data_IF_524318582099
#
_entry.id   IF_524318582099
#
_cell.length_a   1.000
_cell.length_b   1.000
_cell.length_c   1.000
_cell.angle_alpha   90.00
_cell.angle_beta   90.00
_cell.angle_gamma   90.00
#
_symmetry.space_group_name_H-M   'P 1'
#
loop_
_entity.id
_entity.type
_entity.pdbx_description
1 polymer ?
#
# COMPACT_ATOMS: atom_id res chain seq x y z
N UNK A 1 -45.96 -19.86 22.43
CA UNK A 1 -46.96 -21.58 22.51
C UNK A 1 -46.11 -21.82 20.79
N UNK A 2 -45.81 -23.16 20.47
CA UNK A 2 -45.28 -23.58 19.64
C UNK A 2 -46.65 -23.68 18.93
N UNK A 3 -46.57 -22.48 17.73
CA UNK A 3 -47.88 -22.49 16.55
C UNK A 3 -47.29 -22.93 15.23
N UNK A 4 -47.83 -23.76 14.25
CA UNK A 4 -47.51 -24.31 12.97
C UNK A 4 -48.72 -23.83 12.22
N UNK A 5 -48.68 -22.80 11.73
CA UNK A 5 -49.69 -22.55 11.49
C UNK A 5 -49.74 -21.06 10.87
N UNK A 6 -50.24 -20.58 8.98
CA UNK A 6 -50.00 -19.91 8.44
C UNK A 6 -51.03 -18.23 8.77
N UNK A 7 -50.54 -17.76 10.08
CA UNK A 7 -51.13 -16.50 10.08
C UNK A 7 -51.19 -15.20 9.61
N UNK A 8 -50.72 -14.42 8.63
CA UNK A 8 -51.13 -13.50 8.46
C UNK A 8 -50.87 -12.41 9.51
N UNK A 9 -49.84 -12.01 10.28
CA UNK A 9 -50.34 -11.00 11.33
C UNK A 9 -48.61 -10.49 12.14
N UNK A 10 -48.11 -9.40 12.24
CA UNK A 10 -47.35 -9.12 13.06
C UNK A 10 -47.29 -9.53 14.59
N UNK A 11 -46.78 -10.66 14.93
CA UNK A 11 -46.72 -12.00 15.70
C UNK A 11 -45.46 -11.75 16.54
N UNK A 12 -45.24 -11.61 17.89
CA UNK A 12 -44.21 -12.05 18.31
C UNK A 12 -44.23 -13.56 18.73
N UNK A 13 -43.55 -14.22 18.53
CA UNK A 13 -43.77 -15.57 18.51
C UNK A 13 -42.33 -16.46 18.10
N UNK A 14 -41.93 -17.85 19.27
CA UNK A 14 -41.03 -18.63 18.84
C UNK A 14 -41.56 -19.94 17.19
N UNK A 15 -41.73 -18.86 16.19
CA UNK A 15 -42.03 -19.83 15.02
C UNK A 15 -40.78 -21.20 14.53
N UNK A 16 -41.64 -21.80 14.07
CA UNK A 16 -40.72 -22.95 13.74
C UNK A 16 -41.06 -23.58 11.80
N UNK A 17 -41.92 -22.30 11.54
CA UNK A 17 -42.18 -22.97 9.82
C UNK A 17 -41.59 -21.44 8.65
N UNK A 18 -41.95 -22.10 7.84
CA UNK A 18 -41.25 -21.36 6.62
C UNK A 18 -42.96 -20.35 6.86
N UNK A 19 -42.84 -19.28 6.94
CA UNK A 19 -43.21 -18.29 6.57
C UNK A 19 -42.60 -16.58 6.05
N UNK A 20 -42.76 -16.10 4.82
CA UNK A 20 -42.95 -14.81 4.35
C UNK A 20 -43.93 -14.06 5.18
N UNK A 21 -42.88 -13.47 6.30
CA UNK A 21 -43.76 -12.84 7.09
C UNK A 21 -42.71 -11.79 7.47
N UNK A 22 -43.07 -10.43 7.42
CA UNK A 22 -42.63 -9.27 8.77
C UNK A 22 -42.27 -9.18 10.05
N UNK A 23 -41.73 -9.81 10.63
CA UNK A 23 -41.66 -10.57 11.80
C UNK A 23 -40.47 -10.20 13.18
N UNK A 24 -40.56 -10.43 14.39
CA UNK A 24 -39.77 -10.53 15.14
C UNK A 24 -39.68 -11.72 16.01
N UNK A 25 -38.64 -13.10 14.96
CA UNK A 25 -38.45 -14.26 14.89
C UNK A 25 -37.30 -14.90 16.24
N UNK A 26 -37.39 -15.64 16.80
CA UNK A 26 -36.53 -16.06 17.39
C UNK A 26 -36.23 -17.79 17.33
N UNK A 27 -35.12 -18.60 16.73
CA UNK A 27 -34.71 -19.73 16.79
C UNK A 27 -34.05 -20.79 15.91
N UNK A 28 -34.83 -21.12 14.94
CA UNK A 28 -34.80 -22.40 13.63
C UNK A 28 -35.33 -21.85 12.53
N UNK A 29 -34.78 -21.26 11.61
CA UNK A 29 -35.47 -20.66 10.64
C UNK A 29 -35.24 -21.07 9.26
N UNK A 30 -35.21 -21.86 8.14
CA UNK A 30 -34.57 -22.20 7.02
C UNK A 30 -35.61 -21.73 5.96
N UNK A 31 -34.85 -20.72 5.20
CA UNK A 31 -36.06 -19.90 4.08
C UNK A 31 -35.83 -18.42 3.67
N UNK A 32 -36.41 -17.56 3.56
CA UNK A 32 -36.70 -16.47 3.52
C UNK A 32 -37.10 -15.58 4.40
N UNK A 33 -36.28 -14.82 5.38
CA UNK A 33 -36.89 -14.03 6.26
C UNK A 33 -36.75 -12.34 6.33
N UNK A 34 -37.48 -11.57 6.63
CA UNK A 34 -37.57 -10.44 6.22
C UNK A 34 -37.90 -9.56 8.05
N UNK A 35 -37.03 -9.34 8.63
CA UNK A 35 -37.60 -9.00 10.11
C UNK A 35 -36.23 -8.29 11.06
N UNK A 36 -36.64 -8.64 12.03
CA UNK A 36 -35.30 -8.51 12.94
C UNK A 36 -35.29 -9.96 14.20
N UNK A 37 -34.51 -10.79 13.56
CA UNK A 37 -34.28 -12.58 13.98
C UNK A 37 -33.00 -12.49 14.54
N UNK A 38 -33.25 -13.87 15.35
CA UNK A 38 -31.92 -13.81 16.28
C UNK A 38 -32.26 -15.64 16.53
N UNK A 39 -31.28 -16.09 16.15
CA UNK A 39 -30.87 -17.66 15.76
C UNK A 39 -30.07 -18.42 14.61
N UNK A 40 -30.69 -19.44 14.40
CA UNK A 40 -30.03 -20.36 13.03
C UNK A 40 -30.55 -20.31 11.92
N UNK A 41 -30.15 -19.35 11.15
CA UNK A 41 -31.26 -18.84 9.85
C UNK A 41 -30.07 -18.83 8.59
N UNK A 42 -30.76 -20.43 8.17
CA UNK A 42 -29.80 -20.48 6.47
C UNK A 42 -31.11 -20.29 5.67
N UNK A 43 -30.65 -18.98 4.91
CA UNK A 43 -31.20 -19.05 3.87
C UNK A 43 -31.01 -17.08 3.22
N UNK A 44 -32.15 -16.94 2.85
CA UNK A 44 -32.19 -15.29 2.27
C UNK A 44 -32.68 -14.54 3.51
N UNK A 45 -32.01 -13.68 4.14
CA UNK A 45 -32.02 -12.62 5.28
C UNK A 45 -32.46 -11.45 4.58
N UNK A 46 -33.39 -10.18 4.85
CA UNK A 46 -33.39 -9.20 4.93
C UNK A 46 -33.73 -8.11 6.17
N UNK A 47 -32.68 -7.53 6.84
CA UNK A 47 -33.13 -7.71 8.58
C UNK A 47 -32.18 -7.14 9.01
N UNK A 48 -32.40 -6.99 10.79
CA UNK A 48 -31.77 -6.55 11.62
C UNK A 48 -31.36 -8.26 12.20
N UNK A 49 -29.99 -8.68 11.79
CA UNK A 49 -30.37 -10.44 12.33
C UNK A 49 -29.11 -10.87 13.12
N UNK A 50 -29.10 -11.40 14.02
CA UNK A 50 -28.33 -11.77 15.08
C UNK A 50 -28.03 -13.24 15.64
N UNK A 51 -27.05 -14.05 14.76
CA UNK A 51 -26.74 -15.50 15.31
C UNK A 51 -25.74 -15.84 14.11
N UNK A 52 -26.24 -17.43 13.55
CA UNK A 52 -25.80 -18.18 12.72
C UNK A 52 -26.63 -18.01 11.53
N UNK A 53 -26.02 -17.45 10.57
CA UNK A 53 -27.00 -17.59 9.16
C UNK A 53 -26.26 -17.78 8.44
N UNK A 54 -26.07 -18.65 7.65
CA UNK A 54 -25.60 -19.25 6.50
C UNK A 54 -26.21 -18.99 5.30
N UNK A 55 -25.84 -18.48 4.52
CA UNK A 55 -26.81 -17.53 3.40
C UNK A 55 -26.41 -16.49 2.35
N UNK A 56 -27.98 -15.66 2.19
CA UNK A 56 -27.45 -14.43 1.79
C UNK A 56 -28.27 -13.21 2.30
N UNK A 57 -27.57 -12.56 3.15
CA UNK A 57 -28.07 -11.14 4.31
C UNK A 57 -28.01 -10.44 3.65
N UNK A 58 -29.39 -8.93 3.57
CA UNK A 58 -29.01 -7.73 3.10
C UNK A 58 -29.06 -7.13 4.32
N UNK A 59 -28.36 -6.54 5.03
CA UNK A 59 -29.04 -5.71 6.53
C UNK A 59 -27.69 -5.24 7.23
N UNK A 60 -28.17 -5.30 8.90
CA UNK A 60 -27.67 -4.91 9.80
C UNK A 60 -27.53 -6.34 10.95
N UNK A 61 -26.27 -7.19 10.28
CA UNK A 61 -26.09 -8.66 10.83
C UNK A 61 -24.59 -8.55 12.12
N UNK A 62 -25.02 -9.86 12.68
CA UNK A 62 -24.16 -9.74 13.72
C UNK A 62 -24.05 -11.26 14.48
N UNK A 63 -23.09 -11.49 14.22
CA UNK A 63 -22.89 -13.14 14.43
C UNK A 63 -22.00 -14.16 13.88
N UNK A 64 -22.40 -14.96 13.08
CA UNK A 64 -21.75 -16.19 12.03
C UNK A 64 -22.22 -16.34 11.16
N UNK A 65 -21.94 -15.30 9.91
CA UNK A 65 -22.88 -15.48 8.60
C UNK A 65 -21.82 -15.65 7.46
N UNK A 66 -21.80 -17.47 7.16
CA UNK A 66 -21.17 -17.29 6.36
C UNK A 66 -22.18 -17.33 4.64
N UNK A 67 -21.07 -16.51 3.88
CA UNK A 67 -22.04 -16.11 2.62
C UNK A 67 -21.48 -15.33 1.89
N UNK A 68 -23.02 -14.59 1.34
CA UNK A 68 -23.54 -13.58 0.73
C UNK A 68 -23.73 -12.27 1.67
N UNK A 69 -22.65 -11.41 1.64
CA UNK A 69 -23.60 -10.34 2.57
C UNK A 69 -23.51 -9.00 2.06
N UNK A 70 -24.47 -7.98 2.06
CA UNK A 70 -24.61 -6.64 1.90
C UNK A 70 -24.94 -5.65 2.96
N UNK A 71 -24.19 -4.96 3.68
CA UNK A 71 -25.02 -4.48 4.88
C UNK A 71 -23.86 -4.11 6.01
N UNK A 72 -23.75 -3.89 6.73
CA UNK A 72 -23.52 -3.18 8.38
C UNK A 72 -23.40 -4.69 9.01
N UNK A 73 -22.42 -5.49 9.01
CA UNK A 73 -22.38 -7.04 9.30
C UNK A 73 -21.09 -6.79 10.27
N UNK A 74 -21.08 -7.78 11.83
CA UNK A 74 -20.35 -7.46 12.78
C UNK A 74 -20.01 -8.81 13.39
N UNK A 75 -18.96 -9.50 13.08
CA UNK A 75 -18.39 -11.00 13.47
C UNK A 75 -17.68 -12.02 12.94
N UNK A 76 -18.20 -13.06 12.43
CA UNK A 76 -17.21 -13.89 11.43
C UNK A 76 -17.72 -14.54 10.32
N UNK A 77 -17.20 -13.68 9.56
CA UNK A 77 -18.35 -13.40 8.57
C UNK A 77 -17.54 -14.19 6.91
N UNK A 78 -17.25 -15.38 6.98
CA UNK A 78 -16.65 -16.09 5.62
C UNK A 78 -17.12 -16.20 4.41
N UNK A 79 -17.10 -14.87 3.43
CA UNK A 79 -17.45 -14.85 2.39
C UNK A 79 -17.18 -13.97 1.30
N UNK A 80 -18.37 -13.37 0.82
CA UNK A 80 -18.22 -12.08 -0.42
C UNK A 80 -19.23 -11.30 0.67
N UNK A 81 -18.30 -10.14 0.83
CA UNK A 81 -18.70 -9.12 1.77
C UNK A 81 -19.28 -7.61 0.89
N UNK A 82 -19.87 -6.87 0.57
CA UNK A 82 -20.26 -5.42 0.49
C UNK A 82 -21.11 -4.45 1.45
N UNK A 83 -20.10 -3.94 2.43
CA UNK A 83 -20.89 -3.41 3.43
C UNK A 83 -19.60 -2.55 3.95
N UNK A 84 -19.94 -1.98 5.48
CA UNK A 84 -19.00 -1.60 6.45
C UNK A 84 -18.94 -3.01 7.23
N UNK A 85 -17.71 -3.65 7.21
CA UNK A 85 -18.24 -4.98 8.26
C UNK A 85 -16.76 -4.67 9.09
N UNK A 86 -16.77 -5.27 10.56
CA UNK A 86 -16.28 -5.37 11.49
C UNK A 86 -16.03 -6.74 11.98
N UNK A 87 -14.71 -7.32 12.12
CA UNK A 87 -14.25 -8.68 12.65
C UNK A 87 -13.22 -9.83 12.16
N UNK A 88 -13.98 -10.93 12.21
CA UNK A 88 -13.26 -11.59 10.99
C UNK A 88 -14.31 -12.31 9.77
N UNK A 89 -13.35 -12.02 8.63
CA UNK A 89 -13.94 -11.69 7.27
C UNK A 89 -12.67 -12.33 6.14
N UNK A 90 -12.68 -13.97 6.34
CA UNK A 90 -12.34 -14.23 5.71
C UNK A 90 -12.82 -14.54 3.77
N UNK A 91 -12.20 -14.05 3.12
CA UNK A 91 -13.07 -13.89 1.63
C UNK A 91 -12.86 -12.70 0.70
N UNK A 92 -13.67 -12.30 0.19
CA UNK A 92 -14.00 -11.03 -0.81
C UNK A 92 -14.85 -10.21 -0.43
N UNK A 93 -14.11 -8.81 0.03
CA UNK A 93 -14.88 -7.45 1.03
C UNK A 93 -14.78 -6.54 -0.31
N UNK A 94 -15.52 -5.69 -0.40
CA UNK A 94 -15.51 -4.44 -0.78
C UNK A 94 -16.52 -3.62 -0.16
N UNK A 95 -15.64 -2.82 0.93
CA UNK A 95 -16.09 -1.97 1.96
C UNK A 95 -15.61 -0.84 2.43
N UNK A 96 -15.72 -0.85 4.01
CA UNK A 96 -14.95 -0.21 4.54
C UNK A 96 -14.80 -1.40 5.71
N UNK A 97 -13.80 -2.13 6.14
CA UNK A 97 -13.48 -3.30 6.64
C UNK A 97 -12.87 -2.42 8.18
N UNK A 98 -12.81 -3.43 9.08
CA UNK A 98 -12.01 -3.51 10.28
C UNK A 98 -12.21 -4.62 10.93
N UNK A 99 -11.13 -4.70 11.01
CA UNK A 99 -10.13 -6.21 12.23
C UNK A 99 -9.39 -7.12 11.06
N UNK A 100 -9.92 -8.36 11.16
CA UNK A 100 -9.31 -9.54 10.68
C UNK A 100 -9.65 -10.14 9.15
N UNK A 101 -8.94 -9.28 8.33
CA UNK A 101 -9.45 -10.10 7.16
C UNK A 101 -8.39 -10.11 6.13
N UNK A 102 -8.85 -11.68 6.12
CA UNK A 102 -7.72 -12.58 4.78
C UNK A 102 -8.04 -13.02 4.11
N UNK A 103 -7.81 -12.37 3.09
CA UNK A 103 -8.55 -12.34 1.78
C UNK A 103 -8.41 -11.18 0.18
N UNK A 104 -9.26 -10.75 -0.55
CA UNK A 104 -9.23 -9.75 -1.51
C UNK A 104 -10.40 -8.71 -1.05
N UNK A 105 -9.50 -7.32 -0.57
CA UNK A 105 -10.06 -6.36 -0.34
C UNK A 105 -10.40 -5.08 -1.45
N UNK A 106 -11.22 -4.73 -1.37
CA UNK A 106 -11.53 -3.56 -2.28
C UNK A 106 -12.11 -2.38 -1.20
N UNK A 107 -11.36 -1.51 -0.71
CA UNK A 107 -11.86 -0.65 0.06
C UNK A 107 -11.25 0.45 1.09
N UNK A 108 -11.62 0.77 2.13
CA UNK A 108 -10.74 1.49 3.06
C UNK A 108 -10.64 0.36 4.51
N UNK A 109 -9.94 0.03 4.42
CA UNK A 109 -9.56 -1.40 5.08
C UNK A 109 -8.80 -0.79 6.51
N UNK A 110 -8.75 -1.40 8.09
CA UNK A 110 -8.10 -1.33 8.92
C UNK A 110 -8.01 -2.31 9.88
N UNK A 111 -6.93 -2.76 9.85
CA UNK A 111 -6.51 -3.72 10.81
C UNK A 111 -5.26 -5.08 10.48
N UNK A 112 -5.65 -6.10 10.39
CA UNK A 112 -4.73 -7.54 10.00
C UNK A 112 -5.13 -8.10 8.60
N UNK A 113 -4.92 -7.45 7.51
CA UNK A 113 -5.03 -7.96 6.21
C UNK A 113 -3.88 -8.77 5.33
N UNK A 114 -4.14 -9.90 5.58
CA UNK A 114 -3.15 -10.49 4.88
C UNK A 114 -3.60 -10.81 3.19
N UNK A 115 -3.16 -10.44 2.18
CA UNK A 115 -3.80 -10.99 1.22
C UNK A 115 -3.67 -9.46 0.15
N UNK A 116 -4.88 -9.48 -0.57
CA UNK A 116 -4.50 -8.72 -2.10
C UNK A 116 -5.37 -7.41 -1.75
N UNK A 117 -4.85 -6.70 -1.58
CA UNK A 117 -6.11 -4.84 -1.60
C UNK A 117 -5.30 -4.15 -2.50
N UNK A 118 -6.99 -3.15 -2.67
CA UNK A 118 -6.87 -2.02 -3.15
C UNK A 118 -7.70 -1.01 -2.87
N UNK A 119 -7.04 -0.69 -2.06
CA UNK A 119 -7.67 0.61 -1.17
C UNK A 119 -6.99 1.63 -0.66
N UNK A 120 -7.96 2.43 0.37
CA UNK A 120 -6.55 2.94 1.32
C UNK A 120 -6.38 2.17 2.53
N UNK A 121 -5.71 1.51 3.34
CA UNK A 121 -5.28 0.68 3.95
C UNK A 121 -4.41 1.03 5.15
N UNK A 122 -5.05 0.58 6.84
CA UNK A 122 -4.14 0.83 7.40
C UNK A 122 -3.94 0.16 8.78
N UNK A 123 -2.81 -0.43 8.57
CA UNK A 123 -2.14 -1.46 9.82
C UNK A 123 -1.11 -2.41 9.03
N UNK A 124 -1.42 -3.68 9.57
CA UNK A 124 -0.73 -4.88 8.62
C UNK A 124 -0.94 -5.50 7.74
N UNK A 125 -0.77 -5.60 6.99
CA UNK A 125 -0.77 -5.53 5.23
C UNK A 125 -0.14 -6.75 4.86
N UNK A 126 0.05 -8.08 5.28
CA UNK A 126 1.03 -8.84 4.63
C UNK A 126 0.48 -9.05 3.12
N UNK A 127 1.21 -8.68 2.49
CA UNK A 127 0.64 -8.99 0.41
C UNK A 127 0.96 -8.90 -0.53
N UNK A 128 -0.26 -8.44 -1.76
CA UNK A 128 0.19 -7.63 -2.20
C UNK A 128 -0.92 -6.40 -2.33
N UNK A 129 -0.56 -4.90 -2.65
CA UNK A 129 -1.96 -3.92 -2.04
C UNK A 129 -1.33 -2.88 -3.36
N UNK A 130 -2.33 -2.34 -3.64
CA UNK A 130 -2.46 -1.08 -4.85
C UNK A 130 -3.16 -0.06 -4.30
N UNK A 131 -2.74 1.02 -3.49
CA UNK A 131 -3.56 1.59 -2.52
C UNK A 131 -2.58 3.56 -1.67
N UNK A 132 -3.36 3.63 -1.14
CA UNK A 132 -2.58 4.31 -0.07
C UNK A 132 -2.55 3.88 1.20
N UNK A 133 -1.40 3.37 1.69
CA UNK A 133 -1.18 2.36 2.35
C UNK A 133 -0.23 2.90 3.89
N UNK A 134 -0.92 2.74 4.95
CA UNK A 134 -0.15 3.72 5.96
C UNK A 134 -0.14 1.75 7.39
N UNK A 135 1.15 1.82 7.29
CA UNK A 135 1.74 0.91 8.30
C UNK A 135 2.49 0.28 8.17
N UNK A 136 2.46 -1.26 8.30
CA UNK A 136 3.34 -2.01 8.44
C UNK A 136 2.94 -3.30 7.02
N UNK A 137 3.52 -3.26 6.08
CA UNK A 137 2.84 -3.75 4.75
C UNK A 137 4.56 -4.70 3.52
N UNK A 138 4.33 -6.03 4.87
CA UNK A 138 5.42 -6.79 4.36
C UNK A 138 5.10 -7.13 2.68
N UNK A 139 5.39 -6.73 1.63
CA UNK A 139 5.11 -7.37 0.49
C UNK A 139 5.43 -6.64 -1.26
N UNK A 140 4.31 -6.87 -1.69
CA UNK A 140 4.49 -6.12 -3.22
C UNK A 140 3.52 -4.74 -3.41
N UNK A 141 4.02 -3.68 -3.21
CA UNK A 141 2.83 -2.24 -2.97
C UNK A 141 3.14 -1.34 -4.32
N UNK A 142 2.28 -1.44 -5.09
CA UNK A 142 2.35 0.11 -5.74
C UNK A 142 1.13 1.03 -5.25
N UNK A 143 2.09 1.83 -4.76
CA UNK A 143 0.76 3.41 -4.06
C UNK A 143 1.75 4.66 -3.44
N UNK A 144 0.79 5.12 -2.34
CA UNK A 144 1.81 5.86 -1.89
C UNK A 144 1.70 5.04 -0.21
N UNK A 145 3.11 5.09 0.09
CA UNK A 145 2.94 3.99 1.38
C UNK A 145 3.86 4.87 2.51
N UNK A 146 3.41 4.43 3.76
CA UNK A 146 3.66 5.40 4.70
C UNK A 146 3.99 4.29 6.04
N UNK A 147 5.04 3.83 6.02
CA UNK A 147 5.16 3.23 7.14
C UNK A 147 7.29 2.20 7.13
N UNK A 148 6.52 0.81 7.67
CA UNK A 148 7.69 0.07 7.42
C UNK A 148 6.69 -0.84 6.60
N UNK A 149 7.89 -1.21 5.40
CA UNK A 149 7.65 -1.61 3.85
C UNK A 149 8.33 -2.64 3.47
N UNK A 150 8.48 -3.69 3.78
CA UNK A 150 9.90 -4.93 3.82
C UNK A 150 9.28 -5.01 2.48
N UNK A 151 9.66 -5.17 0.95
CA UNK A 151 9.24 -5.74 -0.03
C UNK A 151 10.28 -5.12 -1.36
N UNK A 152 8.99 -5.07 -2.69
CA UNK A 152 9.16 -4.63 -3.73
C UNK A 152 8.13 -3.43 -4.07
N UNK A 153 8.35 -2.15 -3.58
CA UNK A 153 7.84 -1.27 -3.70
C UNK A 153 7.69 -0.43 -5.65
N UNK A 154 6.67 0.00 -5.95
CA UNK A 154 6.85 1.09 -6.77
C UNK A 154 5.97 2.35 -6.45
N UNK A 155 6.04 3.23 -5.66
CA UNK A 155 5.28 4.56 -5.46
C UNK A 155 5.72 5.69 -5.20
N UNK A 156 5.31 6.12 -4.03
CA UNK A 156 5.86 7.61 -3.24
C UNK A 156 5.97 6.92 -2.01
N UNK A 157 6.98 6.67 -1.48
CA UNK A 157 7.41 5.93 -0.18
C UNK A 157 7.61 6.85 0.80
N UNK A 158 7.55 6.83 2.37
CA UNK A 158 7.79 7.24 3.11
C UNK A 158 7.95 6.49 4.77
N UNK A 159 8.91 6.21 5.03
CA UNK A 159 9.39 5.49 6.36
C UNK A 159 10.92 4.84 5.61
N UNK A 160 10.61 3.50 6.03
CA UNK A 160 11.52 2.38 6.71
C UNK A 160 11.37 1.55 5.47
N UNK A 161 11.67 1.18 4.41
CA UNK A 161 11.51 0.20 3.31
C UNK A 161 13.49 -0.66 3.12
N UNK A 162 13.11 -1.45 3.34
CA UNK A 162 14.31 -2.39 3.03
C UNK A 162 13.68 -3.16 2.22
N UNK A 163 14.31 -2.92 0.86
CA UNK A 163 13.95 -3.51 -0.57
C UNK A 163 14.19 -3.62 -1.90
N UNK A 164 13.53 -3.90 -2.77
CA UNK A 164 13.52 -3.36 -3.96
C UNK A 164 12.37 -2.10 -4.54
N UNK A 165 12.92 -0.86 -4.72
CA UNK A 165 11.94 0.44 -4.78
C UNK A 165 12.35 1.15 -6.20
N UNK A 166 11.28 1.27 -6.62
CA UNK A 166 11.31 2.22 -7.66
C UNK A 166 10.34 3.19 -7.68
N UNK A 167 10.94 4.98 -7.20
CA UNK A 167 9.67 5.78 -6.74
C UNK A 167 10.25 6.92 -6.45
N UNK A 168 9.63 8.15 -5.73
CA UNK A 168 9.93 8.78 -5.33
C UNK A 168 9.91 8.67 -3.24
N UNK A 169 11.36 8.44 -2.99
CA UNK A 169 11.07 7.89 -1.72
C UNK A 169 11.29 8.86 -0.32
N UNK A 170 11.39 8.60 0.68
CA UNK A 170 11.33 9.60 1.75
C UNK A 170 11.81 8.62 3.12
N UNK A 171 13.24 8.32 3.34
CA UNK A 171 13.37 7.78 5.13
C UNK A 171 14.80 7.16 5.01
N UNK A 172 14.39 6.16 5.44
CA UNK A 172 15.49 4.87 5.71
C UNK A 172 15.16 3.51 4.76
N UNK A 173 15.88 3.70 3.21
CA UNK A 173 16.14 2.33 2.50
C UNK A 173 17.35 2.00 2.34
N UNK A 174 17.08 0.76 3.18
CA UNK A 174 18.29 -0.35 2.44
C UNK A 174 17.72 -1.27 1.18
N UNK A 175 18.89 -0.93 0.51
CA UNK A 175 18.35 -2.04 -0.39
C UNK A 175 18.65 -1.04 -1.63
N UNK A 176 17.63 -2.02 -2.93
CA UNK A 176 18.11 -1.41 -4.48
C UNK A 176 17.14 -0.40 -4.75
N UNK A 177 17.25 0.63 -4.90
CA UNK A 177 16.29 2.01 -5.42
C UNK A 177 16.36 2.44 -7.19
N UNK A 178 15.69 2.78 -7.78
CA UNK A 178 15.86 3.43 -8.74
C UNK A 178 14.78 4.48 -8.52
N UNK A 179 15.28 5.74 -8.65
CA UNK A 179 14.25 7.05 -7.99
C UNK A 179 14.59 8.38 -7.94
N UNK A 180 13.62 8.82 -7.24
CA UNK A 180 14.44 10.30 -6.33
C UNK A 180 14.30 9.93 -4.58
N UNK A 181 15.57 10.09 -4.09
CA UNK A 181 15.71 9.76 -2.72
C UNK A 181 15.78 10.84 -2.18
N UNK A 182 14.82 11.17 -0.80
CA UNK A 182 15.74 11.86 -0.02
C UNK A 182 15.87 11.24 1.97
N UNK A 183 16.88 10.82 2.06
CA UNK A 183 16.91 9.98 3.60
C UNK A 183 18.11 9.41 3.50
N UNK A 184 18.21 8.03 4.52
CA UNK A 184 19.71 7.35 5.18
C UNK A 184 18.87 5.79 4.16
N UNK A 185 19.99 5.59 2.96
CA UNK A 185 19.64 5.16 1.85
C UNK A 185 20.92 4.22 1.64
N UNK A 186 21.26 3.34 2.53
CA UNK A 186 22.10 2.43 2.34
C UNK A 186 22.09 1.03 0.94
N UNK A 187 22.99 0.73 -0.14
CA UNK A 187 22.41 0.60 -0.79
C UNK A 187 22.94 0.49 -2.43
N UNK A 188 22.17 0.15 -3.39
CA UNK A 188 22.60 0.46 -4.22
C UNK A 188 21.81 0.98 -5.31
N UNK A 189 21.72 2.38 -5.12
CA UNK A 189 20.61 3.14 -6.11
C UNK A 189 21.28 3.91 -7.63
N UNK A 190 20.04 4.25 -8.50
CA UNK A 190 19.74 4.73 -9.69
C UNK A 190 19.48 5.89 -9.57
N UNK A 191 19.00 7.28 -9.12
CA UNK A 191 18.69 8.49 -8.92
C UNK A 191 19.20 9.56 -8.99
N UNK A 192 18.65 10.30 -8.73
CA UNK A 192 18.61 11.52 -7.62
C UNK A 192 18.73 11.48 -6.50
N UNK A 193 19.32 11.51 -5.82
CA UNK A 193 19.18 11.55 -3.55
C UNK A 193 19.95 12.53 -3.58
N UNK A 194 19.12 12.57 -2.22
CA UNK A 194 19.65 13.69 -1.07
C UNK A 194 19.72 13.34 -0.23
N UNK A 195 21.07 13.21 0.99
CA UNK A 195 21.22 12.66 2.09
C UNK A 195 22.30 11.47 2.19
N UNK A 196 22.13 10.79 3.03
CA UNK A 196 22.98 9.88 3.57
C UNK A 196 23.14 8.48 3.07
N UNK A 197 23.63 8.50 2.24
CA UNK A 197 23.59 7.09 0.68
C UNK A 197 25.22 6.15 0.77
N UNK A 198 25.41 5.16 2.15
CA UNK A 198 26.26 4.29 1.94
C UNK A 198 26.07 3.69 0.87
N UNK A 199 26.96 3.63 -0.40
CA UNK A 199 26.96 2.32 -1.25
C UNK A 199 27.56 2.25 -2.74
N UNK A 200 27.02 1.98 -3.76
CA UNK A 200 27.26 1.76 -4.99
C UNK A 200 25.99 2.68 -5.75
N UNK A 201 26.15 4.03 -5.88
CA UNK A 201 25.08 4.77 -6.60
C UNK A 201 25.46 5.38 -7.62
N UNK A 202 24.67 5.68 -9.19
CA UNK A 202 24.69 5.90 -10.11
C UNK A 202 23.68 7.11 -10.45
N UNK A 203 23.99 8.11 -10.15
CA UNK A 203 23.00 9.34 -10.05
C UNK A 203 23.50 11.01 -10.21
N UNK A 204 22.73 11.89 -9.96
CA UNK A 204 22.78 13.15 -9.61
C UNK A 204 22.75 13.46 -8.09
N UNK A 205 23.82 13.44 -7.31
CA UNK A 205 23.64 13.63 -5.29
C UNK A 205 23.93 14.31 -4.69
N UNK A 206 23.31 14.54 -3.77
CA UNK A 206 23.67 15.70 -2.72
C UNK A 206 23.69 14.85 -1.42
N UNK A 207 24.82 14.43 -1.03
CA UNK A 207 24.88 14.45 0.77
C UNK A 207 26.20 14.38 1.38
N UNK A 208 26.00 12.79 2.32
CA UNK A 208 27.06 12.44 2.26
C UNK A 208 27.26 11.01 2.14
N UNK A 209 28.17 10.70 1.11
CA UNK A 209 28.26 9.25 0.31
C UNK A 209 29.18 8.62 0.34
N UNK A 210 29.51 7.63 1.28
CA UNK A 210 30.80 6.87 1.20
C UNK A 210 30.69 6.09 0.18
N UNK A 211 31.34 5.39 -0.51
CA UNK A 211 31.02 4.49 -1.35
C UNK A 211 31.65 4.56 -2.88
N UNK A 212 31.29 4.25 -3.64
CA UNK A 212 31.67 3.73 -5.09
C UNK A 212 30.37 4.56 -6.15
N UNK A 213 30.53 5.43 -6.88
CA UNK A 213 29.60 6.51 -7.55
C UNK A 213 29.93 6.92 -9.15
N UNK A 214 29.09 6.85 -9.74
CA UNK A 214 29.31 6.82 -10.98
C UNK A 214 27.90 8.23 -11.43
N UNK A 215 28.67 9.59 -11.48
CA UNK A 215 27.59 10.27 -11.10
C UNK A 215 28.29 12.20 -11.58
N UNK A 216 26.79 12.91 -11.01
CA UNK A 216 27.56 13.94 -10.87
C UNK A 216 27.25 14.57 -9.16
N UNK A 217 28.54 14.53 -8.46
CA UNK A 217 27.66 14.94 -6.92
C UNK A 217 28.20 16.18 -6.36
N UNK A 218 26.94 16.31 -5.28
CA UNK A 218 27.40 17.72 -4.70
C UNK A 218 27.51 17.61 -2.88
N UNK A 219 28.31 16.80 -2.59
CA UNK A 219 28.67 16.31 -1.18
C UNK A 219 29.92 16.40 -0.68
N UNK A 220 30.09 15.37 0.24
CA UNK A 220 30.89 14.65 0.96
C UNK A 220 30.95 13.39 0.71
N UNK A 221 31.67 13.21 0.08
CA UNK A 221 31.76 11.84 -0.80
C UNK A 221 33.56 11.26 -0.74
N UNK A 222 33.47 10.33 0.57
CA UNK A 222 34.64 9.84 0.91
C UNK A 222 34.77 7.87 0.33
N UNK A 223 35.73 8.06 -1.48
CA UNK A 223 35.28 6.78 -1.83
C UNK A 223 35.75 6.88 -3.51
N UNK A 224 35.36 6.12 -4.49
CA UNK A 224 35.93 5.98 -5.87
C UNK A 224 35.16 6.61 -6.51
N UNK A 225 34.92 7.72 -6.93
CA UNK A 225 34.15 7.97 -8.30
C UNK A 225 34.41 9.02 -9.34
N UNK A 226 33.65 8.41 -10.21
CA UNK A 226 33.60 8.41 -11.82
C UNK A 226 32.53 9.30 -12.24
N UNK A 227 33.19 10.25 -12.02
CA UNK A 227 31.79 11.32 -12.09
C UNK A 227 32.66 13.10 -12.65
N UNK A 228 31.51 13.89 -12.13
CA UNK A 228 31.80 15.31 -12.36
C UNK A 228 31.25 16.14 -10.80
N UNK A 229 32.12 16.37 -10.04
CA UNK A 229 31.69 17.31 -8.60
C UNK A 229 32.06 18.28 -8.57
N UNK A 230 31.25 18.86 -7.46
CA UNK A 230 31.07 20.23 -6.90
C UNK A 230 31.74 20.11 -5.59
N UNK A 231 31.87 19.14 -4.81
CA UNK A 231 31.61 18.77 -3.21
C UNK A 231 33.48 18.56 -2.87
N UNK A 232 33.68 17.89 -1.62
CA UNK A 232 34.99 17.52 -1.03
C UNK A 232 34.70 16.24 -0.67
N UNK A 233 35.79 15.99 -1.63
CA UNK A 233 35.91 14.21 -2.20
C UNK A 233 37.66 13.68 -1.81
N UNK A 234 37.46 13.09 -0.33
CA UNK A 234 38.93 12.34 0.48
C UNK A 234 38.88 10.95 -0.51
N UNK A 235 39.31 11.05 -1.80
CA UNK A 235 39.60 9.69 -2.17
C UNK A 235 39.77 9.82 -3.70
N UNK A 236 39.87 8.64 -4.25
CA UNK A 236 40.49 8.69 -5.74
C UNK A 236 38.64 8.83 -6.42
N UNK A 237 39.28 9.73 -7.14
CA UNK A 237 38.63 11.06 -8.29
C UNK A 237 38.57 10.44 -9.85
N UNK A 238 38.21 10.10 -10.86
CA UNK A 238 37.84 9.99 -11.97
C UNK A 238 37.21 10.78 -12.43
N UNK A 239 37.74 12.36 -12.72
CA UNK A 239 37.34 13.32 -13.21
C UNK A 239 37.43 13.63 -15.01
N UNK A 240 36.44 13.94 -15.63
CA UNK A 240 36.03 13.97 -17.37
C UNK A 240 36.02 16.09 -17.02
N UNK A 241 36.82 16.55 -17.49
CA UNK A 241 36.26 18.04 -17.62
C UNK A 241 36.85 18.35 -18.88
N UNK A 242 36.47 18.76 -19.91
CA UNK A 242 36.58 19.48 -20.67
C UNK A 242 35.38 20.58 -21.51
N UNK A 243 35.81 21.88 -21.41
CA UNK A 243 35.47 23.08 -22.41
C UNK A 243 35.74 24.70 -21.71
N UNK A 244 36.82 24.60 -22.62
CA UNK A 244 37.28 26.20 -22.64
C UNK A 244 37.03 27.44 -23.89
N UNK A 245 35.84 27.71 -23.67
CA UNK A 245 35.93 29.07 -24.43
C UNK A 245 36.40 30.53 -24.13
N UNK A 246 37.20 30.65 -24.70
CA UNK A 246 38.29 32.20 -24.78
C UNK A 246 37.72 32.82 -25.19
N UNK A 247 38.14 34.50 -24.93
CA UNK A 247 36.79 35.43 -25.45
C UNK A 247 36.89 35.77 -27.24
N UNK A 248 35.64 35.79 -27.77
CA UNK A 248 35.91 36.28 -29.24
C UNK A 248 36.40 37.51 -29.20
N UNK A 249 37.53 38.34 -29.27
CA UNK A 249 37.70 39.76 -29.45
C UNK A 249 37.54 40.24 -30.55
N UNK A 250 36.36 41.45 -30.92
CA UNK A 250 36.12 41.83 -32.38
C UNK A 250 37.93 43.06 -32.95
N UNK A 251 38.54 41.92 -33.82
CA UNK A 251 39.08 42.85 -35.09
C UNK A 251 38.59 42.90 -36.34
N UNK A 252 37.87 43.54 -36.70
CA UNK A 252 37.42 44.20 -38.44
C UNK A 252 36.20 43.15 -38.59
N UNK A 253 36.18 42.73 -39.38
CA UNK A 253 34.67 42.74 -40.50
C UNK A 253 34.65 41.03 -40.02
N UNK A 254 35.53 40.44 -39.75
CA UNK A 254 35.09 38.95 -39.37
C UNK A 254 35.52 38.47 -37.91
N UNK A 255 34.34 37.89 -36.71
CA UNK A 255 34.16 37.19 -35.68
C UNK A 255 35.42 35.82 -36.20
N UNK A 256 36.14 36.16 -35.67
CA UNK A 256 36.95 34.73 -35.38
C UNK A 256 37.23 34.22 -33.53
N UNK A 257 36.64 32.92 -33.11
CA UNK A 257 36.40 32.71 -31.91
C UNK A 257 36.82 31.40 -31.96
N UNK A 258 38.03 31.18 -31.07
CA UNK A 258 39.10 30.35 -30.82
C UNK A 258 38.41 29.28 -29.91
N UNK A 259 38.33 28.03 -29.99
CA UNK A 259 37.80 27.05 -28.74
C UNK A 259 39.04 26.74 -27.99
N UNK A 260 39.02 26.27 -27.20
CA UNK A 260 40.31 25.07 -26.60
C UNK A 260 39.91 24.45 -25.89
N UNK A 261 39.81 22.94 -26.31
CA UNK A 261 39.17 22.12 -25.70
C UNK A 261 40.48 21.55 -24.61
N UNK A 262 40.59 21.49 -23.58
CA UNK A 262 41.46 21.12 -22.66
C UNK A 262 41.26 20.08 -21.84
N UNK A 263 41.82 18.64 -21.92
CA UNK A 263 41.18 17.09 -20.84
C UNK A 263 42.46 16.90 -20.20
N UNK A 264 42.88 16.54 -19.02
CA UNK A 264 43.71 17.01 -18.65
C UNK A 264 43.21 15.20 -17.18
N UNK A 265 43.59 14.48 -18.18
CA UNK A 265 43.74 12.88 -17.49
C UNK A 265 44.62 12.28 -16.60
N UNK A 266 44.77 12.23 -14.99
CA UNK A 266 46.21 12.36 -14.42
C UNK A 266 45.39 11.42 -13.19
N UNK A 267 45.89 9.94 -13.23
CA UNK A 267 46.14 8.59 -12.23
C UNK A 267 45.61 8.72 -10.94
#
# INVERSE_FOLDING_TARGET
GLDTGYEPGLGVGLDTGYEPGLGLDTGYEPGLVVGLDTGYEPGLGVGLDTGYEPGLGVGLDTGHEPGLGVGLDTGYEPGLGVGLDTGYEPGLGVGLDTGYEPGLGVGLDTGYEPGLGVGLDTGYEPGLGVGLDTGHEPGLGVGLDTGYEPGLGVGLDTGYEPGLGVGLDTGHEPGLGVGLGTGYDPGLGVGLDTGYEPGLGVGLDTGYEPGLGVGFDTGYEPGLVVGLGTGYEPGLALSFFSMTIPPCTKRGPYRNCFFEIGVEELD
#
